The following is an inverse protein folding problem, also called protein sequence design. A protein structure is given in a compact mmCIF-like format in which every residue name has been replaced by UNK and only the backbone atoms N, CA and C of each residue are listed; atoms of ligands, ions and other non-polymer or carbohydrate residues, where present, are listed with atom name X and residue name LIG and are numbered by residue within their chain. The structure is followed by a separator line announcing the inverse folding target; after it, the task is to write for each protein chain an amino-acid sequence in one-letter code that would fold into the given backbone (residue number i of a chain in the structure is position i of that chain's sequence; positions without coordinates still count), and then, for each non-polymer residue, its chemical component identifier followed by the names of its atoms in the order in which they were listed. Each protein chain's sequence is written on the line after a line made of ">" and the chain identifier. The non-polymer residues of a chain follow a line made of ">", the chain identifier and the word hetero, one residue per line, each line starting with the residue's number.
data_IF_008660585608
#
_entry.id   IF_008660585608
#
_cell.length_a   1.000
_cell.length_b   1.000
_cell.length_c   1.000
_cell.angle_alpha   90.00
_cell.angle_beta   90.00
_cell.angle_gamma   90.00
#
_symmetry.space_group_name_H-M   'P 1'
#
loop_
_entity.id
_entity.type
_entity.pdbx_description
1 polymer ?
#
# COMPACT_ATOMS: atom_id res chain seq x y z
N UNK A 1 -22.95 6.83 -11.83
CA UNK A 1 -22.90 7.98 -10.99
C UNK A 1 -21.26 8.55 -11.68
N UNK A 2 -21.45 10.05 -11.11
CA UNK A 2 -19.82 10.39 -11.39
C UNK A 2 -19.15 10.83 -10.11
N UNK A 3 -18.10 9.83 -10.28
CA UNK A 3 -17.17 9.60 -9.12
C UNK A 3 -15.24 10.50 -9.16
N UNK A 4 -15.77 11.06 -8.56
CA UNK A 4 -13.86 11.77 -8.17
C UNK A 4 -13.17 11.12 -7.43
N UNK A 5 -12.28 10.86 -7.96
CA UNK A 5 -11.14 9.76 -7.34
C UNK A 5 -9.60 10.91 -6.96
N UNK A 6 -9.73 11.29 -5.60
CA UNK A 6 -8.57 12.09 -5.51
C UNK A 6 -7.30 11.49 -4.90
N UNK A 7 -6.22 11.44 -5.57
CA UNK A 7 -4.95 10.79 -4.63
C UNK A 7 -3.53 11.59 -5.73
N UNK A 8 -2.28 11.51 -4.24
CA UNK A 8 -1.51 12.22 -4.38
C UNK A 8 -0.62 12.07 -5.60
N UNK A 9 -0.34 10.59 -6.18
CA UNK A 9 0.59 10.15 -7.58
C UNK A 9 -0.41 9.34 -8.46
N UNK A 10 -0.59 9.47 -9.61
CA UNK A 10 -1.12 8.43 -10.62
C UNK A 10 -0.38 8.39 -12.16
N UNK A 11 -0.52 7.24 -12.49
CA UNK A 11 0.65 6.93 -13.68
C UNK A 11 1.16 6.42 -13.54
N UNK A 12 2.55 7.14 -14.75
CA UNK A 12 3.85 6.30 -14.73
C UNK A 12 5.11 6.57 -13.36
N UNK A 13 4.23 7.31 -12.53
CA UNK A 13 4.92 8.10 -11.45
C UNK A 13 4.62 7.21 -10.12
N UNK A 14 3.14 6.80 -10.31
CA UNK A 14 2.62 5.49 -9.40
C UNK A 14 3.29 4.48 -9.08
N UNK A 15 4.54 4.86 -7.95
CA UNK A 15 5.36 3.37 -7.44
C UNK A 15 4.62 2.39 -6.03
N UNK A 16 3.80 2.87 -5.95
CA UNK A 16 3.00 2.68 -4.37
C UNK A 16 2.19 1.76 -4.87
N UNK A 17 1.60 0.61 -3.65
CA UNK A 17 0.68 -0.31 -3.84
C UNK A 17 -0.96 0.45 -3.83
N UNK A 18 -0.96 1.32 -3.19
CA UNK A 18 -2.04 2.40 -3.30
C UNK A 18 -2.72 3.14 -4.07
N UNK A 19 -1.99 3.50 -5.15
CA UNK A 19 -1.69 4.43 -6.14
C UNK A 19 -2.15 3.22 -7.48
N UNK A 20 -1.63 1.90 -7.43
CA UNK A 20 -1.71 0.78 -8.57
C UNK A 20 -3.19 0.26 -7.85
N UNK A 21 -3.26 0.13 -6.79
CA UNK A 21 -4.95 -0.57 -6.43
C UNK A 21 -5.99 0.57 -6.36
N UNK A 22 -5.69 1.92 -6.60
CA UNK A 22 -6.93 3.03 -6.84
C UNK A 22 -7.15 2.97 -8.30
N UNK A 23 -6.08 3.13 -8.86
CA UNK A 23 -5.89 2.64 -10.59
C UNK A 23 -6.82 1.53 -11.28
N UNK A 24 -6.44 0.46 -10.60
CA UNK A 24 -7.33 -0.47 -10.89
C UNK A 24 -8.96 -0.97 -10.79
N UNK A 25 -8.92 0.22 -9.27
CA UNK A 25 -10.33 0.19 -9.09
C UNK A 25 -10.90 1.11 -9.87
N UNK A 26 -10.37 2.31 -10.60
CA UNK A 26 -10.96 3.20 -11.21
C UNK A 26 -11.48 2.76 -12.68
N UNK A 27 -10.67 2.18 -13.35
CA UNK A 27 -10.84 1.57 -14.62
C UNK A 27 -11.84 0.27 -14.33
N UNK A 28 -12.07 -0.53 -13.55
CA UNK A 28 -13.22 -1.40 -12.91
C UNK A 28 -14.42 -0.57 -13.03
N UNK A 29 -14.35 0.16 -12.50
CA UNK A 29 -15.55 1.09 -12.22
C UNK A 29 -16.23 1.98 -13.72
N UNK A 30 -14.99 2.05 -14.21
CA UNK A 30 -15.45 2.30 -16.00
C UNK A 30 -16.31 1.77 -16.41
N UNK A 31 -16.08 0.28 -16.32
CA UNK A 31 -15.97 -0.75 -17.34
C UNK A 31 -17.14 -0.61 -17.24
N UNK A 32 -17.71 -0.63 -15.25
CA UNK A 32 -19.63 -0.93 -15.10
C UNK A 32 -19.82 0.65 -15.37
N UNK A 33 -19.88 1.12 -16.06
CA UNK A 33 -20.85 2.12 -16.38
C UNK A 33 -20.51 3.51 -15.19
N UNK A 34 -20.05 3.67 -14.70
CA UNK A 34 -19.63 5.21 -14.08
C UNK A 34 -18.72 5.83 -14.66
N UNK A 35 -19.12 7.39 -14.70
CA UNK A 35 -18.05 8.39 -15.16
C UNK A 35 -16.97 8.73 -14.04
N UNK A 36 -15.79 8.03 -14.38
CA UNK A 36 -14.75 8.85 -13.35
C UNK A 36 -13.47 9.13 -13.41
N UNK A 37 -13.25 10.41 -12.49
CA UNK A 37 -12.39 11.32 -13.03
C UNK A 37 -11.32 11.11 -11.36
N UNK A 38 -10.02 11.15 -12.27
CA UNK A 38 -9.30 10.92 -10.75
C UNK A 38 -8.64 12.49 -10.80
N UNK A 39 -8.52 12.76 -9.59
CA UNK A 39 -7.46 14.34 -9.44
C UNK A 39 -6.06 13.91 -8.87
N UNK A 40 -5.09 13.92 -9.12
CA UNK A 40 -3.54 13.83 -8.86
C UNK A 40 -2.74 15.08 -8.97
N UNK A 41 -1.69 14.78 -8.29
CA UNK A 41 -0.53 15.72 -8.33
C UNK A 41 -0.29 16.23 -9.64
N UNK A 42 0.51 17.18 -10.22
CA UNK A 42 1.37 17.54 -11.12
C UNK A 42 2.72 18.28 -10.31
N UNK A 43 3.35 18.53 -11.31
CA UNK A 43 5.11 19.01 -10.82
C UNK A 43 4.80 20.39 -10.56
N UNK A 44 5.70 21.18 -9.20
CA UNK A 44 5.37 22.66 -8.75
C UNK A 44 4.90 23.55 -9.80
N UNK A 45 5.98 23.53 -10.70
CA UNK A 45 6.15 24.83 -11.72
C UNK A 45 5.09 23.96 -13.17
N UNK A 46 4.18 23.12 -13.20
CA UNK A 46 3.27 22.48 -14.20
C UNK A 46 2.13 23.22 -13.93
N UNK A 47 1.75 23.17 -15.21
CA UNK A 47 -0.42 23.90 -15.55
C UNK A 47 -1.08 22.58 -15.50
N UNK A 48 -2.03 23.18 -14.81
CA UNK A 48 -3.26 22.48 -15.08
C UNK A 48 -3.31 21.62 -16.21
N UNK A 49 -3.33 20.30 -16.69
CA UNK A 49 -3.66 19.27 -17.42
C UNK A 49 -4.66 18.42 -17.17
N UNK A 50 -5.41 18.11 -18.18
CA UNK A 50 -6.83 16.33 -18.40
C UNK A 50 -6.25 16.37 -19.61
N UNK A 51 -6.22 14.46 -19.42
CA UNK A 51 -6.20 13.49 -20.16
C UNK A 51 -7.27 12.68 -19.91
N UNK A 52 -7.49 11.43 -20.97
CA UNK A 52 -7.86 9.98 -20.74
C UNK A 52 -6.80 8.92 -20.53
N UNK A 53 -7.30 8.21 -19.62
CA UNK A 53 -6.18 6.90 -20.05
C UNK A 53 -6.56 6.22 -21.34
N UNK A 54 -6.59 5.11 -21.09
CA UNK A 54 -6.92 3.76 -22.62
C UNK A 54 -8.50 3.28 -21.65
N UNK A 55 -8.06 3.13 -20.54
CA UNK A 55 -9.61 2.43 -20.00
C UNK A 55 -10.94 3.74 -20.03
N UNK A 56 -10.23 5.16 -20.73
CA UNK A 56 -11.70 6.20 -20.46
C UNK A 56 -11.82 6.74 -18.98
N UNK A 57 -10.77 6.78 -18.07
CA UNK A 57 -10.83 7.09 -16.94
C UNK A 57 -9.87 8.81 -17.25
N UNK A 58 -10.77 9.51 -16.80
CA UNK A 58 -10.42 11.29 -17.01
C UNK A 58 -9.23 11.52 -15.78
N UNK A 59 -8.64 12.00 -16.40
CA UNK A 59 -6.87 12.34 -15.40
C UNK A 59 -7.07 13.83 -15.93
N UNK A 60 -7.00 14.57 -14.15
CA UNK A 60 -6.65 16.06 -13.76
C UNK A 60 -5.65 15.81 -13.03
N UNK A 61 -4.92 16.59 -13.60
CA UNK A 61 -3.31 16.81 -13.15
C UNK A 61 -3.37 17.82 -12.46
N UNK A 62 -3.13 17.99 -11.06
CA UNK A 62 -3.09 19.65 -10.54
C UNK A 62 -1.74 19.90 -10.39
N UNK A 63 -1.10 21.13 -10.37
CA UNK A 63 0.32 21.54 -10.35
C UNK A 63 0.46 21.66 -8.30
N UNK A 64 1.43 20.92 -7.65
CA UNK A 64 1.49 21.06 -6.47
C UNK A 64 1.67 22.04 -5.58
N UNK A 65 0.98 22.71 -4.99
CA UNK A 65 1.18 23.75 -4.24
C UNK A 65 1.59 23.76 -2.84
N UNK A 66 2.68 23.15 -3.14
CA UNK A 66 3.79 23.07 -2.35
C UNK A 66 5.78 23.96 -2.23
N UNK A 67 6.57 24.00 -1.31
CA UNK A 67 7.83 24.39 -1.24
C UNK A 67 8.73 23.30 -1.83
N UNK A 68 8.55 22.18 -1.96
CA UNK A 68 9.31 21.31 -2.78
C UNK A 68 8.61 19.98 -3.15
N UNK A 69 8.70 19.32 -4.11
CA UNK A 69 8.24 18.03 -4.44
C UNK A 69 9.07 16.98 -3.97
N UNK A 70 8.00 16.06 -3.06
CA UNK A 70 8.86 14.74 -2.68
C UNK A 70 8.54 13.83 -3.02
N UNK A 71 7.92 14.01 -4.24
CA UNK A 71 7.52 12.55 -4.88
C UNK A 71 7.97 12.34 -6.30
N UNK A 72 8.78 13.52 -7.33
CA UNK A 72 9.89 13.46 -7.96
C UNK A 72 8.82 13.97 -9.35
N UNK A 73 7.76 14.29 -8.85
CA UNK A 73 6.72 14.50 -10.30
C UNK A 73 7.41 15.05 -11.51
N UNK A 74 8.48 16.29 -11.14
CA UNK A 74 9.52 16.39 -12.34
C UNK A 74 10.24 15.84 -12.85
N UNK A 75 10.34 14.95 -12.56
CA UNK A 75 11.27 13.53 -13.46
C UNK A 75 12.85 13.87 -12.37
N UNK A 76 12.85 14.53 -11.41
CA UNK A 76 14.26 14.23 -10.38
C UNK A 76 13.90 13.65 -9.50
N UNK A 77 13.86 12.37 -9.26
CA UNK A 77 13.75 11.54 -8.03
C UNK A 77 14.63 12.26 -6.98
N UNK A 78 13.95 12.11 -5.63
CA UNK A 78 14.51 11.92 -4.10
C UNK A 78 15.23 13.58 -3.79
N UNK A 79 14.81 15.16 -4.15
CA UNK A 79 14.74 15.95 -3.60
C UNK A 79 14.29 16.15 -2.08
N UNK A 80 14.45 15.50 -1.51
CA UNK A 80 14.02 15.67 -0.24
C UNK A 80 15.13 16.80 0.56
N UNK A 81 14.71 17.83 0.75
CA UNK A 81 15.12 19.12 1.66
C UNK A 81 16.04 19.04 2.56
N UNK A 82 17.71 18.98 3.08
CA UNK A 82 18.35 18.54 3.68
C UNK A 82 17.91 19.74 5.26
N UNK A 83 17.93 20.75 4.92
CA UNK A 83 16.82 21.35 6.47
C UNK A 83 15.49 20.94 6.54
N UNK A 84 15.80 20.44 7.66
CA UNK A 84 14.51 19.83 8.86
C UNK A 84 13.80 21.22 8.80
N UNK A 85 13.67 22.75 8.85
CA UNK A 85 12.84 23.50 8.81
C UNK A 85 11.77 23.31 7.73
N UNK A 86 12.35 23.50 6.68
CA UNK A 86 11.53 23.19 4.94
C UNK A 86 10.93 22.16 5.04
N UNK A 87 11.06 20.83 5.69
CA UNK A 87 10.28 19.53 6.03
C UNK A 87 9.11 20.18 6.93
N UNK A 88 9.43 20.87 8.05
CA UNK A 88 8.44 21.12 9.00
C UNK A 88 7.46 22.00 8.40
N UNK A 89 7.88 23.31 7.34
CA UNK A 89 7.10 23.92 6.73
C UNK A 89 6.00 23.34 5.48
N UNK A 90 6.57 22.53 4.50
CA UNK A 90 5.97 21.58 3.73
C UNK A 90 4.67 20.79 5.11
N UNK A 91 5.21 20.44 5.89
CA UNK A 91 3.84 19.06 6.07
C UNK A 91 3.20 20.42 7.29
N UNK A 92 3.41 21.70 7.78
CA UNK A 92 2.42 22.99 8.16
C UNK A 92 1.37 22.80 6.97
N UNK A 93 2.26 22.78 5.87
CA UNK A 93 1.06 23.95 4.53
C UNK A 93 0.17 22.08 4.17
N UNK A 94 0.53 21.14 4.51
CA UNK A 94 -0.07 19.91 4.19
C UNK A 94 -0.98 19.82 5.26
N UNK A 95 -1.55 20.51 6.56
CA UNK A 95 -2.49 20.27 7.82
C UNK A 95 -3.44 20.81 6.88
N UNK A 96 -3.76 22.21 6.36
CA UNK A 96 -4.51 21.83 5.54
C UNK A 96 -4.10 23.68 4.02
N UNK A 97 -4.41 22.95 3.08
CA UNK A 97 -3.82 23.74 2.04
C UNK A 97 -5.07 24.11 1.58
N UNK A 98 -5.27 25.73 1.50
CA UNK A 98 -5.82 26.20 0.87
C UNK A 98 -6.00 26.52 -0.40
N UNK A 99 -4.47 26.57 -1.64
CA UNK A 99 -4.14 26.75 -2.46
C UNK A 99 -4.79 25.36 -3.14
N UNK A 100 -4.57 24.25 -2.91
CA UNK A 100 -5.18 23.12 -3.61
C UNK A 100 -6.35 22.96 -2.93
N UNK A 101 -7.15 23.36 -1.94
CA UNK A 101 -8.46 22.82 -2.17
C UNK A 101 -8.96 23.94 -3.20
N UNK A 102 -8.28 25.61 -3.30
CA UNK A 102 -9.27 26.01 -4.32
C UNK A 102 -9.16 25.55 -5.48
N UNK A 103 -8.05 24.58 -6.10
CA UNK A 103 -7.84 24.03 -7.65
C UNK A 103 -8.83 22.67 -7.68
N UNK A 104 -9.29 22.22 -6.47
CA UNK A 104 -9.91 20.88 -6.47
C UNK A 104 -11.26 21.46 -6.67
N UNK A 105 -11.66 22.40 -5.90
CA UNK A 105 -13.42 23.16 -5.86
C UNK A 105 -13.05 23.41 -7.41
N UNK A 106 -12.39 24.04 -8.01
CA UNK A 106 -12.73 24.06 -9.54
C UNK A 106 -13.12 23.11 -10.27
N UNK A 107 -12.04 22.30 -10.28
CA UNK A 107 -12.20 20.76 -10.92
C UNK A 107 -13.50 20.30 -10.27
N UNK A 108 -13.80 20.24 -9.24
CA UNK A 108 -15.00 19.91 -8.73
C UNK A 108 -16.48 20.12 -9.57
N UNK A 109 -16.56 21.65 -9.52
CA UNK A 109 -17.23 22.04 -10.59
C UNK A 109 -17.15 21.86 -12.12
N UNK A 110 -16.01 21.49 -12.45
CA UNK A 110 -16.11 20.57 -13.54
C UNK A 110 -16.70 19.06 -13.71
N UNK A 111 -16.46 18.75 -13.15
CA UNK A 111 -16.90 17.22 -12.64
C UNK A 111 -18.18 16.97 -12.06
N UNK A 112 -18.63 17.78 -10.68
CA UNK A 112 -20.10 17.84 -10.66
C UNK A 112 -20.05 16.62 -9.94
N UNK A 113 -19.52 15.85 -9.04
CA UNK A 113 -19.24 14.31 -8.94
C UNK A 113 -20.15 14.20 -7.55
N UNK A 114 -20.78 13.11 -7.98
CA UNK A 114 -21.84 12.46 -6.83
C UNK A 114 -21.09 11.98 -5.64
N UNK A 115 -19.90 11.17 -6.02
CA UNK A 115 -19.39 10.75 -5.05
C UNK A 115 -17.52 11.21 -5.05
N UNK A 116 -17.32 11.35 -3.93
CA UNK A 116 -16.03 12.32 -3.67
C UNK A 116 -15.01 11.11 -3.08
N UNK A 117 -14.03 9.75 -3.33
CA UNK A 117 -13.51 9.09 -3.08
C UNK A 117 -11.90 9.91 -2.92
N UNK A 118 -11.22 9.68 -1.36
CA UNK A 118 -10.14 10.28 -0.99
C UNK A 118 -9.19 8.80 -0.86
N UNK A 119 -7.88 8.69 -1.42
CA UNK A 119 -7.30 7.63 -1.45
C UNK A 119 -6.01 8.05 -0.33
N UNK A 120 -5.36 8.73 -1.25
CA UNK A 120 -3.56 9.90 -0.55
C UNK A 120 -3.86 11.41 -0.53
N UNK A 121 -3.79 11.85 0.61
CA UNK A 121 -4.22 12.95 1.17
C UNK A 121 -3.14 14.28 1.00
N UNK A 122 -1.98 13.65 1.21
CA UNK A 122 -0.43 14.48 1.17
C UNK A 122 -0.53 15.08 -0.20
N UNK A 123 0.07 16.25 -0.03
CA UNK A 123 0.10 17.49 -0.83
C UNK A 123 -1.16 18.24 -1.57
N UNK A 124 -2.67 17.63 -1.10
CA UNK A 124 -4.05 17.86 -1.18
C UNK A 124 -4.53 18.37 -0.29
N UNK A 125 -4.15 17.55 1.59
CA UNK A 125 -4.70 17.82 2.78
C UNK A 125 -6.38 17.62 2.77
N UNK A 126 -6.42 17.58 4.00
CA UNK A 126 -7.83 17.58 4.63
C UNK A 126 -9.04 18.22 3.87
N UNK A 127 -8.48 19.83 3.43
CA UNK A 127 -9.12 20.51 3.23
C UNK A 127 -10.07 19.96 1.81
N UNK A 128 -9.68 19.27 1.04
CA UNK A 128 -10.44 18.40 0.09
C UNK A 128 -11.66 17.69 0.60
N UNK A 129 -12.11 17.41 1.54
CA UNK A 129 -13.21 17.05 1.97
C UNK A 129 -14.96 17.97 2.38
N UNK A 130 -13.79 19.15 3.06
CA UNK A 130 -14.85 20.16 2.70
C UNK A 130 -15.40 21.14 1.15
N UNK A 131 -13.75 20.99 0.41
CA UNK A 131 -14.47 21.14 -1.02
C UNK A 131 -15.21 20.09 -1.80
N UNK A 132 -15.29 18.74 -1.10
CA UNK A 132 -16.43 17.81 -1.73
C UNK A 132 -17.69 18.33 -0.88
N UNK A 133 -17.91 18.60 0.11
CA UNK A 133 -19.02 18.82 0.87
C UNK A 133 -20.05 19.70 0.41
N UNK A 134 -19.11 21.08 -0.21
CA UNK A 134 -18.88 21.84 -0.65
C UNK A 134 -19.40 21.93 -2.71
N UNK A 135 -19.34 20.96 -3.12
CA UNK A 135 -19.76 20.13 -4.50
C UNK A 135 -21.50 19.57 -4.18
N UNK A 136 -21.34 19.08 -2.75
CA UNK A 136 -22.89 18.42 -2.81
C UNK A 136 -22.23 17.62 -3.31
N UNK A 137 -21.15 16.54 -2.69
CA UNK A 137 -20.80 14.96 -2.98
C UNK A 137 -20.56 14.14 -1.65
N UNK A 138 -21.02 12.84 -1.75
CA UNK A 138 -20.71 12.50 -0.79
C UNK A 138 -19.12 12.06 -0.39
N UNK A 139 -18.82 11.35 0.67
CA UNK A 139 -17.45 11.89 0.65
C UNK A 139 -16.83 9.60 1.22
N UNK A 140 -16.08 9.71 0.69
CA UNK A 140 -15.58 8.28 0.78
C UNK A 140 -14.32 8.35 1.11
N UNK A 141 -13.33 7.99 2.27
CA UNK A 141 -12.32 7.44 2.64
C UNK A 141 -11.13 6.72 2.55
N UNK A 142 -10.65 6.12 1.59
CA UNK A 142 -9.59 5.16 1.70
C UNK A 142 -8.66 4.94 2.50
N UNK A 143 -8.36 4.57 3.71
CA UNK A 143 -6.82 4.59 4.93
C UNK A 143 -5.73 3.66 3.91
N UNK A 144 -5.03 3.99 3.10
CA UNK A 144 -3.96 3.13 2.93
C UNK A 144 -2.80 3.48 3.28
N UNK A 145 -2.97 4.43 4.17
CA UNK A 145 -1.28 5.15 4.88
C UNK A 145 -1.62 5.13 5.90
N UNK A 146 -0.92 5.88 6.74
CA UNK A 146 -0.87 6.92 8.54
C UNK A 146 -0.84 8.19 8.39
N UNK A 147 -1.07 8.98 7.06
CA UNK A 147 -0.62 10.36 6.34
C UNK A 147 -1.35 11.47 7.76
N UNK A 148 -2.56 10.69 8.14
CA UNK A 148 -3.63 11.62 8.89
C UNK A 148 -2.98 11.61 10.41
N UNK A 149 -2.24 10.52 10.72
CA UNK A 149 -1.94 10.02 11.87
C UNK A 149 -0.37 10.64 12.23
N UNK A 150 0.64 10.49 10.78
CA UNK A 150 1.90 10.45 10.67
C UNK A 150 2.16 11.35 9.92
N UNK A 151 2.91 12.06 9.75
CA UNK A 151 3.82 12.78 8.29
C UNK A 151 4.35 12.11 7.51
N UNK A 152 5.23 10.57 8.43
CA UNK A 152 6.19 10.07 7.91
C UNK A 152 5.25 8.82 7.22
N UNK A 153 3.46 9.09 6.58
CA UNK A 153 3.21 8.01 6.41
C UNK A 153 2.66 6.57 7.07
N UNK A 154 4.41 5.78 7.06
CA UNK A 154 4.75 4.87 7.60
C UNK A 154 4.67 4.30 8.86
N UNK A 155 4.70 5.44 9.85
CA UNK A 155 4.58 5.50 11.29
C UNK A 155 5.81 5.04 12.08
N UNK A 156 7.48 5.42 11.17
CA UNK A 156 8.43 5.32 11.20
C UNK A 156 9.23 6.68 11.93
N UNK A 157 10.27 6.38 12.40
CA UNK A 157 11.11 7.08 12.48
C UNK A 157 12.71 6.74 12.54
N UNK A 158 13.43 6.96 11.18
CA UNK A 158 14.31 5.99 10.78
C UNK A 158 14.20 4.61 10.65
N UNK A 159 15.10 3.94 11.17
CA UNK A 159 14.59 2.24 10.86
C UNK A 159 13.74 1.93 12.25
N UNK A 160 13.37 2.57 13.27
CA UNK A 160 12.43 2.46 14.65
C UNK A 160 11.20 2.54 13.64
N UNK A 161 10.09 1.56 14.15
CA UNK A 161 8.76 1.84 13.71
C UNK A 161 8.20 2.68 15.41
N UNK A 162 7.50 3.13 14.91
CA UNK A 162 6.69 4.09 16.27
C UNK A 162 5.35 3.62 16.70
N UNK A 163 5.37 2.92 17.99
CA UNK A 163 4.13 2.22 18.54
C UNK A 163 3.37 3.22 19.11
N UNK A 164 3.31 3.89 19.49
CA UNK A 164 2.81 4.84 20.04
C UNK A 164 2.88 6.43 19.10
N UNK A 165 1.92 7.60 19.26
CA UNK A 165 2.40 8.68 18.38
C UNK A 165 3.43 9.64 19.15
N UNK A 166 4.27 9.97 18.55
CA UNK A 166 5.06 11.05 19.45
C UNK A 166 4.54 12.61 19.64
N UNK A 167 5.31 13.55 19.98
CA UNK A 167 4.36 14.79 20.26
C UNK A 167 4.38 15.51 18.83
N UNK A 168 5.24 15.28 18.23
CA UNK A 168 5.26 16.07 16.99
C UNK A 168 3.86 15.33 15.53
N UNK A 169 3.66 14.36 15.96
CA UNK A 169 2.63 13.34 15.45
C UNK A 169 1.02 13.92 16.03
N UNK A 170 1.47 14.31 16.86
CA UNK A 170 0.09 14.19 17.86
C UNK A 170 -0.14 15.77 18.00
N UNK A 171 0.65 16.72 17.87
CA UNK A 171 0.20 18.08 17.66
C UNK A 171 -0.33 18.01 15.79
N UNK A 172 0.75 17.06 14.38
CA UNK A 172 0.16 17.16 13.59
C UNK A 172 -1.08 16.67 13.52
N UNK A 173 -1.68 15.40 14.05
CA UNK A 173 -2.58 14.99 13.81
C UNK A 173 -3.82 15.54 14.47
N UNK A 174 -3.71 16.28 15.82
CA UNK A 174 -4.78 16.83 16.50
C UNK A 174 -5.39 18.45 15.40
N UNK A 175 -3.92 18.58 14.82
CA UNK A 175 -4.86 20.06 13.85
C UNK A 175 -5.28 19.52 12.30
N UNK A 176 -4.92 18.74 12.22
CA UNK A 176 -5.59 18.33 11.24
C UNK A 176 -6.49 17.73 10.88
N UNK A 177 -7.37 16.95 12.19
CA UNK A 177 -8.45 16.66 12.65
C UNK A 177 -9.61 17.50 13.49
N UNK A 178 -8.86 18.88 13.53
CA UNK A 178 -9.85 19.64 13.59
C UNK A 178 -10.20 20.83 12.76
N UNK A 179 -9.45 20.58 11.75
CA UNK A 179 -9.67 21.26 10.33
C UNK A 179 -10.62 20.19 9.17
N UNK A 180 -10.57 19.09 9.78
CA UNK A 180 -11.35 17.93 9.07
C UNK A 180 -12.79 18.75 8.81
N UNK A 181 -13.80 17.78 7.93
CA UNK A 181 -14.79 17.52 7.98
C UNK A 181 -14.55 16.27 7.26
N UNK A 182 -15.78 15.53 8.71
CA UNK A 182 -15.68 14.30 8.31
C UNK A 182 -16.50 13.52 7.23
N UNK A 183 -16.00 12.34 7.00
CA UNK A 183 -16.55 11.65 5.56
C UNK A 183 -17.87 10.67 5.89
N UNK A 184 -18.46 10.68 4.96
CA UNK A 184 -19.71 9.65 5.34
C UNK A 184 -19.30 8.32 5.51
N UNK A 185 -18.40 7.94 5.19
CA UNK A 185 -17.75 6.73 4.93
C UNK A 185 -16.47 6.46 5.35
N UNK A 186 -15.69 5.62 5.99
CA UNK A 186 -14.34 5.23 5.58
C UNK A 186 -14.04 3.77 5.52
N UNK A 187 -13.52 3.23 4.51
CA UNK A 187 -13.11 2.10 3.79
C UNK A 187 -11.19 1.57 4.28
N UNK A 188 -11.33 1.30 4.60
CA UNK A 188 -9.94 0.55 4.95
C UNK A 188 -9.99 -1.16 4.45
N UNK A 189 -8.48 -1.22 3.44
CA UNK A 189 -7.94 -2.73 3.06
C UNK A 189 -7.88 -3.96 3.93
N UNK A 190 -7.44 -3.37 5.17
CA UNK A 190 -7.95 -4.15 6.57
C UNK A 190 -7.97 -3.82 8.11
N UNK A 191 -8.13 -4.40 8.52
CA UNK A 191 -9.32 -4.49 10.19
C UNK A 191 -8.34 -3.30 11.06
N UNK A 192 -6.93 -3.94 10.75
CA UNK A 192 -5.92 -3.26 11.65
C UNK A 192 -5.59 -2.02 10.87
N UNK A 193 -6.10 -1.27 9.80
CA UNK A 193 -6.05 0.10 9.31
C UNK A 193 -6.98 0.79 10.09
N UNK A 194 -7.76 0.19 10.00
CA UNK A 194 -9.36 0.91 10.29
C UNK A 194 -8.85 1.38 12.10
N UNK A 195 -8.60 0.08 12.65
CA UNK A 195 -8.48 0.40 14.33
C UNK A 195 -7.93 1.20 14.64
N UNK A 196 -6.27 1.08 13.83
CA UNK A 196 -5.43 1.94 14.14
C UNK A 196 -5.53 3.65 13.68
N UNK A 197 -6.34 3.97 13.04
CA UNK A 197 -6.83 5.45 12.92
C UNK A 197 -8.10 5.75 13.76
N UNK A 198 -9.20 4.73 14.41
CA UNK A 198 -9.21 5.22 15.51
C UNK A 198 -8.77 5.33 17.18
N UNK A 199 -7.71 4.12 17.13
CA UNK A 199 -6.99 4.43 18.58
C UNK A 199 -6.18 5.85 18.39
N UNK A 200 -6.14 6.23 17.44
CA UNK A 200 -5.42 7.81 17.12
C UNK A 200 -6.42 8.87 17.23
N UNK A 201 -7.86 8.78 17.09
CA UNK A 201 -8.43 9.61 17.43
C UNK A 201 -9.09 9.79 16.02
N UNK A 202 -8.97 9.49 14.96
CA UNK A 202 -9.83 9.42 14.06
C UNK A 202 -11.12 8.71 13.56
N UNK A 203 -11.78 9.25 12.85
CA UNK A 203 -13.07 8.73 12.39
C UNK A 203 -14.10 8.32 13.80
N UNK A 204 -13.90 8.59 14.75
CA UNK A 204 -14.82 8.59 16.22
C UNK A 204 -16.05 8.67 15.66
N UNK A 205 -16.41 9.67 15.01
CA UNK A 205 -17.90 10.05 14.71
C UNK A 205 -18.35 9.55 13.36
N UNK A 206 -18.08 8.81 12.81
CA UNK A 206 -18.15 7.99 11.60
C UNK A 206 -18.62 7.00 11.77
N UNK A 207 -19.89 6.62 11.29
CA UNK A 207 -20.69 5.48 12.43
C UNK A 207 -20.36 4.05 11.00
N UNK A 208 -20.37 4.22 9.12
CA UNK A 208 -20.01 3.51 8.58
C UNK A 208 -18.50 3.74 8.01
N UNK A 209 -18.20 2.04 8.97
CA UNK A 209 -16.58 1.75 8.25
C UNK A 209 -16.53 0.27 8.23
N UNK A 210 -15.80 0.02 7.27
CA UNK A 210 -15.98 -0.73 6.72
C UNK A 210 -14.73 -1.60 6.13
N UNK A 211 -14.28 -2.54 6.16
CA UNK A 211 -13.17 -3.51 5.27
C UNK A 211 -13.47 -3.68 3.76
N UNK A 212 -13.01 -3.46 2.79
CA UNK A 212 -13.00 -3.92 1.29
C UNK A 212 -11.32 -4.22 0.79
N UNK A 213 -10.97 -5.04 0.89
CA UNK A 213 -9.85 -6.07 0.27
C UNK A 213 -8.82 -5.15 -0.73
N UNK A 214 -7.84 -4.54 -1.22
CA UNK A 214 -7.51 -4.69 -2.44
C UNK A 214 -7.87 -5.88 -3.52
N UNK A 215 -8.11 -5.69 -4.48
CA UNK A 215 -8.26 -5.99 -5.75
C UNK A 215 -6.63 -6.87 -6.01
N UNK A 216 -6.76 -8.03 -6.70
CA UNK A 216 -5.89 -8.48 -7.87
C UNK A 216 -5.93 -7.39 -9.02
N UNK A 217 -4.78 -7.23 -9.86
CA UNK A 217 -4.89 -6.87 -11.20
C UNK A 217 -5.72 -8.00 -12.14
N UNK A 218 -6.80 -7.23 -13.18
CA UNK A 218 -7.05 -8.55 -13.93
C UNK A 218 -6.76 -9.54 -14.73
N UNK A 219 -5.25 -8.87 -15.19
CA UNK A 219 -4.17 -9.86 -15.75
C UNK A 219 -3.34 -10.68 -14.85
N UNK A 220 -3.82 -11.34 -13.83
CA UNK A 220 -3.04 -11.75 -13.00
C UNK A 220 -3.27 -13.20 -12.83
N UNK A 221 -2.37 -14.12 -13.44
CA UNK A 221 -2.11 -15.38 -13.98
C UNK A 221 -2.89 -15.84 -13.09
N UNK A 222 -3.51 -17.39 -13.93
CA UNK A 222 -4.88 -17.95 -13.39
C UNK A 222 -4.21 -19.33 -12.65
N UNK A 223 -3.51 -19.59 -13.52
CA UNK A 223 -2.48 -21.20 -13.61
C UNK A 223 -1.97 -20.91 -12.09
N UNK A 224 -2.32 -22.21 -11.84
CA UNK A 224 -1.49 -22.32 -10.36
C UNK A 224 -0.31 -23.45 -11.15
N UNK A 225 1.44 -22.76 -10.75
CA UNK A 225 2.43 -23.15 -10.91
C UNK A 225 2.48 -24.29 -10.12
N UNK A 226 2.32 -25.56 -10.14
CA UNK A 226 2.59 -26.91 -9.11
C UNK A 226 3.01 -26.68 -8.62
N UNK A 227 3.37 -26.37 -7.25
CA UNK A 227 4.29 -26.10 -5.77
C UNK A 227 5.26 -27.31 -5.92
N UNK A 228 6.07 -27.43 -6.99
CA UNK A 228 7.07 -28.33 -7.00
C UNK A 228 7.83 -28.30 -5.82
N UNK A 229 7.81 -29.39 -4.53
CA UNK A 229 8.94 -28.99 -3.36
C UNK A 229 9.79 -29.75 -4.04
N UNK A 230 10.80 -28.31 -4.41
CA UNK A 230 12.32 -28.54 -5.07
C UNK A 230 13.02 -28.85 -3.79
N UNK A 231 14.20 -29.35 -3.92
CA UNK A 231 15.20 -29.64 -3.24
C UNK A 231 16.23 -29.07 -3.81
N UNK A 232 16.89 -27.41 -3.51
CA UNK A 232 16.71 -26.33 -2.54
C UNK A 232 15.57 -25.97 -2.51
N UNK A 233 14.64 -25.57 -1.62
CA UNK A 233 13.48 -24.91 -1.01
C UNK A 233 13.93 -23.41 -1.27
N UNK A 234 12.73 -22.70 -2.42
CA UNK A 234 13.23 -21.28 -2.88
C UNK A 234 12.08 -20.11 -1.84
N UNK A 235 13.32 -19.38 -1.39
CA UNK A 235 12.62 -18.34 -0.43
C UNK A 235 12.52 -17.29 -1.21
N UNK A 236 11.35 -16.20 -1.42
CA UNK A 236 11.60 -14.98 -2.21
C UNK A 236 11.35 -13.39 -1.45
N UNK A 237 11.98 -12.87 -1.81
CA UNK A 237 11.55 -11.45 -1.19
C UNK A 237 11.16 -10.40 -2.06
N UNK A 238 10.07 -9.48 -2.07
CA UNK A 238 9.72 -8.51 -3.39
C UNK A 238 8.96 -7.79 -2.71
N UNK A 239 10.14 -6.73 -3.05
CA UNK A 239 9.28 -5.41 -2.30
C UNK A 239 10.64 -4.32 -2.47
N UNK A 240 10.20 -3.19 -1.40
CA UNK A 240 11.55 -1.77 -1.49
C UNK A 240 12.35 -2.69 -0.79
N UNK A 241 13.78 -1.96 -0.81
CA UNK A 241 14.77 -2.91 -0.21
C UNK A 241 15.66 -1.59 0.59
N UNK A 242 14.61 -1.58 1.61
CA UNK A 242 14.65 -0.67 3.01
C UNK A 242 14.77 -1.26 4.10
N UNK A 243 15.46 -1.04 5.25
CA UNK A 243 15.50 -1.04 6.28
C UNK A 243 13.52 -1.49 7.32
N UNK A 244 12.97 -0.47 6.53
CA UNK A 244 11.13 -0.74 6.97
C UNK A 244 10.70 -2.22 6.61
N UNK A 245 11.34 -2.82 5.79
CA UNK A 245 10.83 -4.01 4.68
C UNK A 245 11.54 -4.98 5.27
N UNK A 246 12.67 -5.14 6.22
CA UNK A 246 13.41 -5.76 6.71
C UNK A 246 14.04 -7.49 5.82
N UNK A 247 14.43 -6.62 4.41
CA UNK A 247 15.13 -7.71 4.07
C UNK A 247 16.71 -7.78 4.58
N UNK A 248 16.88 -7.29 5.87
CA UNK A 248 18.02 -7.32 6.27
C UNK A 248 18.17 -8.35 7.54
N UNK A 249 16.45 -8.36 8.24
CA UNK A 249 16.15 -9.47 9.00
C UNK A 249 16.08 -10.66 8.16
N UNK A 250 16.06 -10.85 7.11
CA UNK A 250 15.78 -12.23 6.14
C UNK A 250 17.16 -12.51 5.69
N UNK A 251 18.02 -11.44 4.95
CA UNK A 251 19.50 -12.02 5.07
C UNK A 251 20.42 -12.41 6.75
N UNK A 252 20.04 -11.96 7.16
CA UNK A 252 20.59 -12.11 9.18
C UNK A 252 20.12 -13.72 9.55
N UNK A 253 18.62 -13.88 9.29
CA UNK A 253 17.96 -15.67 9.27
C UNK A 253 18.53 -16.83 8.55
N UNK A 254 19.01 -16.51 7.03
CA UNK A 254 19.41 -17.25 5.98
C UNK A 254 20.66 -17.53 6.79
N UNK A 255 22.14 -16.76 7.41
CA UNK A 255 22.97 -17.60 8.16
C UNK A 255 22.52 -18.61 8.96
N UNK A 256 21.62 -18.98 9.19
CA UNK A 256 21.41 -19.88 10.60
C UNK A 256 20.56 -21.30 9.93
N UNK A 257 20.28 -20.95 8.36
CA UNK A 257 19.71 -22.31 7.76
C UNK A 257 20.60 -23.11 7.34
N UNK A 258 20.38 -24.61 7.64
CA UNK A 258 21.38 -25.86 6.61
C UNK A 258 21.41 -25.32 5.28
N UNK A 259 23.36 -25.11 5.14
CA UNK A 259 23.65 -24.97 3.84
C UNK A 259 23.25 -26.15 2.77
N UNK A 260 23.15 -25.33 1.42
CA UNK A 260 22.33 -26.29 0.12
C UNK A 260 21.10 -26.70 0.17
N UNK A 261 20.20 -26.43 1.73
CA UNK A 261 18.73 -26.68 1.00
C UNK A 261 17.78 -25.77 0.79
N UNK A 262 18.21 -24.36 0.56
CA UNK A 262 17.84 -23.33 0.62
C UNK A 262 18.01 -22.66 -0.93
N UNK A 263 17.27 -21.81 -1.19
CA UNK A 263 17.67 -20.54 -2.18
C UNK A 263 17.00 -19.21 -1.84
N UNK A 264 17.83 -18.26 -2.24
CA UNK A 264 16.58 -16.94 -1.87
C UNK A 264 16.77 -15.96 -3.57
N UNK A 265 15.71 -15.56 -3.43
CA UNK A 265 15.51 -14.74 -4.52
C UNK A 265 15.00 -13.20 -4.00
N UNK A 266 15.63 -11.97 -3.94
CA UNK A 266 14.91 -11.07 -3.40
C UNK A 266 15.30 -9.83 -4.81
N UNK A 267 13.56 -9.12 -4.97
CA UNK A 267 13.12 -8.68 -6.20
C UNK A 267 13.11 -7.27 -5.53
N UNK A 268 13.33 -6.23 -6.34
CA UNK A 268 12.78 -4.75 -5.79
C UNK A 268 13.53 -3.82 -5.94
N UNK A 269 12.76 -2.08 -5.62
CA UNK A 269 14.07 -1.19 -5.84
C UNK A 269 14.57 -0.95 -4.56
N UNK A 270 15.56 -0.63 -4.56
CA UNK A 270 16.85 0.15 -3.64
C UNK A 270 17.93 0.26 -3.75
N UNK A 271 18.61 0.19 -2.69
CA UNK A 271 20.30 -0.17 -2.88
C UNK A 271 20.65 -1.93 -2.73
N UNK A 272 20.83 -2.42 -3.63
CA UNK A 272 20.40 -3.57 -3.99
C UNK A 272 22.32 -4.00 -3.77
N UNK A 273 23.25 -3.11 -4.19
CA UNK A 273 24.56 -3.42 -3.90
C UNK A 273 25.12 -3.25 -2.29
N UNK A 274 24.67 -2.26 -1.84
CA UNK A 274 24.84 -2.79 -0.16
C UNK A 274 24.68 -3.51 0.54
N UNK A 275 23.25 -4.14 0.30
CA UNK A 275 22.89 -5.22 0.38
C UNK A 275 23.32 -6.48 0.38
N UNK A 276 23.94 -6.95 -0.94
CA UNK A 276 24.71 -7.56 -1.71
C UNK A 276 26.47 -7.42 -0.55
N UNK A 277 27.06 -6.25 -0.52
CA UNK A 277 28.34 -6.33 -0.23
C UNK A 277 27.83 -6.48 1.14
N UNK A 278 26.79 -6.58 1.77
CA UNK A 278 26.73 -6.89 3.38
C UNK A 278 26.93 -8.27 3.50
N UNK A 279 26.05 -8.62 2.62
CA UNK A 279 25.77 -10.52 2.24
C UNK A 279 27.30 -11.02 2.01
N UNK A 280 28.15 -10.39 0.81
CA UNK A 280 29.20 -11.26 0.41
C UNK A 280 30.12 -11.36 1.48
N UNK A 281 30.29 -10.29 2.60
CA UNK A 281 30.99 -10.43 3.95
C UNK A 281 30.34 -11.69 4.63
N UNK A 282 29.56 -12.65 4.49
CA UNK A 282 28.91 -13.74 4.70
C UNK A 282 30.23 -15.29 4.51
N UNK A 283 29.79 -16.15 5.20
CA UNK A 283 30.53 -17.09 4.91
C UNK A 283 29.44 -18.48 4.06
N UNK A 284 28.53 -17.72 3.44
CA UNK A 284 27.45 -18.24 2.60
C UNK A 284 28.09 -18.26 0.81
N UNK A 285 27.79 -19.63 0.34
CA UNK A 285 27.89 -19.42 -1.01
C UNK A 285 26.55 -18.44 -1.87
N UNK A 286 27.63 -17.77 -2.68
CA UNK A 286 27.14 -16.79 -3.21
C UNK A 286 25.98 -17.11 -4.11
N UNK A 287 26.19 -18.13 -4.59
CA UNK A 287 24.81 -18.65 -5.44
C UNK A 287 23.64 -19.12 -4.53
N UNK A 288 23.61 -18.77 -3.26
CA UNK A 288 22.54 -19.43 -2.35
C UNK A 288 21.67 -17.78 -2.24
N UNK A 289 22.01 -16.80 -2.60
CA UNK A 289 21.18 -15.57 -2.82
C UNK A 289 21.29 -14.95 -4.78
N UNK A 290 19.98 -14.86 -4.82
CA UNK A 290 19.78 -13.75 -6.03
C UNK A 290 19.14 -12.38 -6.11
N UNK A 291 20.27 -11.24 -6.21
CA UNK A 291 19.23 -9.92 -6.40
C UNK A 291 18.58 -9.35 -8.15
N UNK A 292 18.06 -9.65 -7.89
CA UNK A 292 16.95 -9.36 -9.16
C UNK A 292 16.60 -7.88 -10.08
N UNK A 293 16.78 -7.04 -8.92
CA UNK A 293 16.88 -5.83 -9.36
C UNK A 293 14.83 -5.32 -9.53
N UNK A 294 14.54 -4.55 -9.87
CA UNK A 294 12.78 -4.29 -10.57
C UNK A 294 12.46 -5.54 -11.30
N UNK A 295 10.99 -6.52 -11.25
CA UNK A 295 10.87 -7.51 -11.46
C UNK A 295 9.38 -6.89 -12.04
N UNK A 296 8.64 -7.82 -12.65
CA UNK A 296 7.55 -8.39 -12.62
C UNK A 296 7.27 -9.21 -11.64
N UNK A 297 5.68 -9.12 -11.18
CA UNK A 297 5.62 -9.54 -9.59
C UNK A 297 5.65 -10.94 -9.66
N UNK A 298 4.43 -11.22 -11.08
CA UNK A 298 3.85 -12.52 -11.42
C UNK A 298 4.91 -13.55 -11.38
N UNK A 299 5.70 -13.01 -12.59
CA UNK A 299 6.77 -13.66 -12.99
C UNK A 299 8.11 -14.84 -11.89
N UNK A 300 8.38 -13.59 -10.55
CA UNK A 300 9.20 -13.41 -9.70
C UNK A 300 8.32 -14.48 -8.75
N UNK A 301 6.95 -14.26 -8.21
CA UNK A 301 6.05 -15.40 -7.25
C UNK A 301 5.87 -16.68 -7.87
N UNK A 302 6.03 -16.94 -9.22
CA UNK A 302 6.19 -18.10 -9.92
C UNK A 302 7.30 -18.62 -9.62
N UNK A 303 8.26 -18.44 -9.56
CA UNK A 303 9.52 -19.21 -9.13
C UNK A 303 10.21 -19.00 -8.04
N UNK A 304 9.29 -18.78 -7.17
CA UNK A 304 9.63 -19.05 -5.42
C UNK A 304 8.49 -20.36 -4.54
N UNK A 305 8.93 -20.82 -3.54
CA UNK A 305 7.80 -21.46 -3.02
C UNK A 305 6.91 -20.95 -1.78
N UNK A 306 8.52 -19.93 -1.09
CA UNK A 306 7.71 -19.49 0.18
C UNK A 306 7.69 -17.83 -0.05
N UNK A 307 7.13 -16.77 0.11
CA UNK A 307 6.89 -15.21 0.06
C UNK A 307 7.58 -15.33 1.71
N UNK A 308 8.76 -14.21 1.79
CA UNK A 308 9.53 -14.05 2.84
C UNK A 308 9.26 -12.49 2.99
N UNK A 309 8.02 -11.87 3.89
CA UNK A 309 7.47 -10.31 4.06
C UNK A 309 7.87 -10.07 5.61
N UNK A 310 9.30 -9.65 5.97
CA UNK A 310 9.87 -9.24 7.36
C UNK A 310 10.03 -8.23 7.75
N UNK A 311 8.90 -7.41 7.44
CA UNK A 311 8.18 -6.07 7.14
C UNK A 311 8.10 -5.72 8.65
N UNK A 312 9.28 -4.31 9.05
CA UNK A 312 8.86 -3.92 10.25
C UNK A 312 8.20 -2.47 10.38
N UNK A 313 7.84 -2.36 9.22
CA UNK A 313 7.05 -1.12 9.34
C UNK A 313 5.23 -1.32 9.68
N UNK A 314 4.34 -1.09 10.24
CA UNK A 314 3.14 -1.34 9.85
C UNK A 314 2.22 -1.23 8.43
N UNK A 315 2.40 -2.61 8.01
CA UNK A 315 1.58 -2.49 6.91
C UNK A 315 0.42 -2.51 6.50
N UNK A 316 -0.20 -1.94 5.88
CA UNK A 316 -1.66 -1.54 5.62
C UNK A 316 -2.54 -2.20 5.25
N UNK A 317 -1.78 -3.35 4.51
CA UNK A 317 -2.48 -4.34 3.74
C UNK A 317 -1.52 -4.90 2.95
N UNK A 318 -0.29 -5.01 2.62
CA UNK A 318 0.70 -5.67 1.90
C UNK A 318 0.08 -6.33 0.47
N UNK A 319 -0.30 -6.08 -0.49
CA UNK A 319 -0.55 -6.40 -2.03
C UNK A 319 0.76 -8.18 -2.13
N UNK A 320 1.64 -7.56 -1.67
CA UNK A 320 2.38 -8.65 -2.85
C UNK A 320 2.33 -10.46 -1.77
N UNK A 321 1.65 -10.45 -0.80
CA UNK A 321 1.22 -11.10 0.17
C UNK A 321 0.21 -12.30 -0.50
N UNK A 322 -1.12 -11.06 -0.63
CA UNK A 322 -2.21 -11.17 -1.40
C UNK A 322 -1.91 -12.02 -2.74
N UNK A 323 -1.13 -11.33 -3.21
CA UNK A 323 -0.40 -11.73 -4.74
C UNK A 323 0.16 -13.48 -5.38
N UNK A 324 0.97 -13.02 -4.27
CA UNK A 324 1.85 -14.52 -4.27
C UNK A 324 0.70 -15.98 -3.41
N UNK A 325 -0.24 -15.48 -2.27
CA UNK A 325 -1.15 -16.51 -2.37
C UNK A 325 -2.45 -16.99 -3.08
N UNK A 326 -2.38 -16.06 -4.03
CA UNK A 326 -3.49 -16.24 -5.05
C UNK A 326 -2.95 -17.11 -6.38
N UNK A 327 -0.90 -16.99 -6.63
CA UNK A 327 -0.64 -18.49 -7.25
C UNK A 327 -0.14 -19.45 -6.39
N UNK A 328 -1.02 -19.68 -5.16
CA UNK A 328 -0.54 -20.79 -4.30
C UNK A 328 0.92 -21.02 -3.65
N UNK A 329 1.35 -20.13 -3.15
CA UNK A 329 2.59 -19.80 -2.43
C UNK A 329 2.34 -18.51 -1.60
N UNK A 330 2.39 -19.62 -0.22
CA UNK A 330 2.32 -19.65 1.25
C UNK A 330 3.29 -18.12 1.43
N UNK A 331 2.75 -17.63 2.90
CA UNK A 331 4.06 -16.97 3.52
C UNK A 331 4.38 -16.23 4.52
N UNK A 332 5.86 -16.48 4.79
CA UNK A 332 6.34 -16.26 6.19
C UNK A 332 6.16 -14.96 6.50
N UNK A 333 5.46 -14.08 7.16
CA UNK A 333 4.91 -12.86 7.24
C UNK A 333 5.77 -12.34 8.67
N UNK A 334 6.34 -11.01 9.49
CA UNK A 334 6.03 -10.33 10.35
C UNK A 334 5.02 -10.32 11.57
N UNK A 335 4.63 -10.16 12.48
CA UNK A 335 3.46 -9.63 13.11
C UNK A 335 3.14 -8.37 13.23
N UNK A 336 3.40 -7.46 11.80
CA UNK A 336 3.29 -6.26 12.20
C UNK A 336 1.97 -5.36 10.67
N UNK A 337 1.14 -4.66 11.62
CA UNK A 337 0.12 -4.07 10.91
C UNK A 337 -0.98 -5.25 10.77
N UNK A 338 -1.44 -5.57 8.62
CA UNK A 338 -2.05 -6.34 8.49
C UNK A 338 -1.41 -7.54 7.75
N UNK A 339 -0.19 -7.95 8.34
CA UNK A 339 0.38 -9.21 7.79
C UNK A 339 -0.10 -10.62 8.01
N UNK A 340 -0.43 -10.08 9.91
CA UNK A 340 -1.39 -11.79 10.28
C UNK A 340 -2.57 -11.79 9.62
N UNK A 341 -3.50 -10.86 9.52
CA UNK A 341 -4.81 -10.81 8.88
C UNK A 341 -4.40 -11.33 7.26
N UNK A 342 -3.42 -11.04 6.52
CA UNK A 342 -2.98 -11.91 5.34
C UNK A 342 -3.06 -13.58 5.43
N UNK A 343 -2.51 -14.05 6.10
CA UNK A 343 -1.76 -15.30 6.28
C UNK A 343 -2.50 -16.54 8.00
N UNK A 344 -3.23 -15.94 8.49
CA UNK A 344 -3.56 -16.49 9.75
C UNK A 344 -5.33 -16.43 8.89
N UNK A 345 -5.65 -15.61 8.33
CA UNK A 345 -7.36 -16.21 7.84
C UNK A 345 -7.28 -17.14 6.51
N UNK A 346 -7.49 -18.47 7.30
CA UNK A 346 -7.89 -19.61 6.37
C UNK A 346 -6.27 -20.31 6.83
N UNK A 347 -5.54 -20.27 7.53
CA UNK A 347 -3.96 -20.65 7.97
C UNK A 347 -3.16 -21.18 6.10
N UNK A 348 -2.95 -19.70 6.16
CA UNK A 348 -2.23 -19.10 4.66
C UNK A 348 -0.70 -19.08 5.01
N UNK A 349 0.06 -19.42 6.02
CA UNK A 349 1.16 -19.04 6.26
C UNK A 349 1.85 -19.39 7.86
N UNK A 350 2.55 -18.28 7.65
CA UNK A 350 3.32 -18.70 9.40
C UNK A 350 3.61 -17.11 9.53
N UNK A 351 3.55 -16.55 10.80
CA UNK A 351 4.01 -15.32 11.67
C UNK A 351 5.00 -15.42 12.84
N UNK A 352 5.72 -14.70 12.73
CA UNK A 352 6.74 -14.21 13.44
C UNK A 352 7.05 -12.91 14.23
N UNK A 353 7.58 -13.03 15.29
CA UNK A 353 7.80 -11.41 15.55
C UNK A 353 9.26 -10.35 14.85
N UNK A 354 8.36 -9.66 14.80
CA UNK A 354 9.11 -8.19 13.71
C UNK A 354 10.63 -7.94 14.19
N UNK A 355 11.51 -8.50 13.15
CA UNK A 355 13.13 -8.44 13.56
C UNK A 355 13.93 -9.10 14.52
N UNK A 356 12.58 -10.48 14.56
CA UNK A 356 13.55 -11.35 15.04
C UNK A 356 14.05 -12.77 14.25
N UNK A 357 15.28 -12.62 14.08
CA UNK A 357 15.98 -13.26 13.20
C UNK A 357 16.09 -15.08 13.33
N UNK A 358 15.79 -15.45 15.17
CA UNK A 358 15.74 -16.69 15.22
C UNK A 358 14.42 -17.00 14.75
N UNK A 359 13.43 -16.40 15.26
CA UNK A 359 12.11 -17.24 14.67
C UNK A 359 11.74 -17.02 13.41
N UNK A 360 12.36 -16.38 12.73
CA UNK A 360 12.39 -16.19 11.52
C UNK A 360 12.92 -17.53 10.78
N UNK A 361 14.32 -17.76 11.08
CA UNK A 361 15.00 -19.07 10.96
C UNK A 361 14.48 -20.24 11.17
N UNK A 362 13.93 -20.21 12.50
CA UNK A 362 13.22 -21.71 12.79
C UNK A 362 11.73 -21.42 11.64
N UNK A 363 10.90 -20.49 11.35
CA UNK A 363 10.37 -20.77 10.55
C UNK A 363 10.32 -21.38 8.97
N UNK A 364 11.23 -20.68 9.03
CA UNK A 364 11.76 -21.05 7.49
C UNK A 364 12.74 -22.90 7.63
N UNK A 365 13.46 -22.76 8.27
CA UNK A 365 13.88 -24.45 8.79
C UNK A 365 12.52 -25.63 8.51
N UNK A 366 11.52 -25.00 9.42
CA UNK A 366 10.03 -25.59 9.21
C UNK A 366 9.90 -25.58 8.15
N UNK A 367 9.79 -25.01 6.97
CA UNK A 367 9.50 -25.03 5.38
C UNK A 367 9.87 -25.99 5.18
N UNK A 368 11.42 -26.18 5.29
CA UNK A 368 12.63 -27.11 5.01
C UNK A 368 12.41 -28.51 4.82
N UNK A 369 12.31 -28.36 6.37
CA UNK A 369 11.68 -29.59 6.63
C UNK A 369 10.09 -30.51 6.42
N UNK A 370 8.96 -29.19 6.12
CA UNK A 370 7.84 -29.77 5.78
C UNK A 370 7.31 -29.40 4.69
N UNK A 371 7.65 -29.73 3.78
CA UNK A 371 7.26 -29.30 2.23
C UNK A 371 5.99 -29.54 1.94
N UNK A 372 5.40 -30.59 1.87
CA UNK A 372 3.74 -31.26 2.40
C UNK A 372 3.04 -30.03 2.77
N UNK A 373 3.66 -29.46 4.34
CA UNK A 373 2.38 -27.99 4.60
C UNK A 373 2.43 -26.79 3.69
N UNK A 374 4.15 -26.61 3.29
CA UNK A 374 4.28 -25.67 2.15
C UNK A 374 2.94 -25.55 1.44
N UNK A 375 2.97 -26.95 0.91
CA UNK A 375 1.69 -26.87 -0.18
C UNK A 375 0.13 -26.66 0.01
N UNK A 376 0.15 -27.43 0.82
CA UNK A 376 -1.13 -27.50 2.14
C UNK A 376 -1.66 -25.77 1.90
N UNK A 377 -0.60 -24.49 2.60
CA UNK A 377 -1.11 -23.62 2.94
C UNK A 377 -0.79 -22.93 1.67
N UNK A 378 -0.78 -22.87 0.80
CA UNK A 378 -0.62 -22.94 -0.62
C UNK A 378 -1.94 -22.71 -1.41
N UNK A 379 -2.35 -23.97 -1.21
CA UNK A 379 -3.82 -24.07 -1.59
C UNK A 379 -4.84 -23.57 -0.63
N UNK A 380 -4.57 -23.16 0.39
CA UNK A 380 -5.33 -22.53 1.37
C UNK A 380 -5.23 -21.15 0.54
N UNK A 381 -4.32 -20.53 0.48
CA UNK A 381 -4.20 -19.16 0.55
C UNK A 381 -4.75 -18.82 -0.72
N UNK A 382 -4.56 -20.01 -1.96
CA UNK A 382 -5.23 -19.78 -3.42
C UNK A 382 -6.47 -19.77 -3.37
N UNK A 383 -7.55 -20.58 -2.45
CA UNK A 383 -8.69 -20.42 -2.68
C UNK A 383 -9.70 -19.03 -1.94
N UNK A 384 -8.77 -18.47 -1.63
CA UNK A 384 -9.01 -16.44 -1.37
C UNK A 384 -9.06 -16.26 -2.77
N UNK A 385 -8.27 -16.65 -3.57
CA UNK A 385 -8.13 -15.84 -4.45
C UNK A 385 -9.20 -15.46 -4.80
N UNK A 386 -10.87 -16.05 -5.47
CA UNK A 386 -12.31 -15.11 -5.60
C UNK A 386 -12.24 -14.12 -5.02
N UNK A 387 -12.44 -13.78 -3.37
CA UNK A 387 -12.48 -12.79 -2.90
C UNK A 387 -11.35 -11.23 -2.77
N UNK A 388 -10.46 -11.72 -3.74
CA UNK A 388 -9.63 -10.58 -4.24
C UNK A 388 -9.77 -10.29 -5.68
N UNK A 389 -11.16 -10.69 -6.61
CA UNK A 389 -11.23 -10.46 -7.62
C UNK A 389 -11.78 -8.85 -7.25
N UNK A 390 -11.45 -8.11 -8.78
CA UNK A 390 -11.90 -7.49 -9.44
C UNK A 390 -13.39 -6.52 -8.89
N UNK A 391 -13.97 -7.84 -9.75
CA UNK A 391 -15.39 -7.80 -9.73
C UNK A 391 -15.80 -7.75 -7.97
N UNK A 392 -15.51 -8.88 -7.36
CA UNK A 392 -16.22 -8.56 -5.54
C UNK A 392 -15.95 -7.21 -5.18
N UNK A 393 -14.42 -6.42 -5.46
CA UNK A 393 -14.36 -5.69 -4.85
C UNK A 393 -14.94 -4.41 -5.23
N UNK A 394 -15.66 -4.29 -6.38
CA UNK A 394 -16.50 -3.37 -7.11
C UNK A 394 -17.77 -3.32 -6.65
N UNK A 395 -18.02 -4.76 -6.65
CA UNK A 395 -19.59 -5.31 -6.12
C UNK A 395 -19.69 -4.59 -4.41
N UNK A 396 -18.23 -4.68 -3.96
CA UNK A 396 -18.73 -4.42 -2.05
C UNK A 396 -19.03 -2.41 -2.23
N UNK A 397 -18.26 -1.77 -3.55
CA UNK A 397 -18.11 -0.32 -3.55
C UNK A 397 -19.37 0.41 -4.05
N UNK A 398 -19.63 -0.55 -5.83
CA UNK A 398 -21.27 -0.13 -5.77
C UNK A 398 -22.26 -0.15 -4.50
N UNK A 399 -22.43 -1.43 -3.56
CA UNK A 399 -23.42 -1.24 -2.24
C UNK A 399 -22.95 -0.33 -1.66
N UNK A 400 -22.07 -0.12 -1.38
CA UNK A 400 -21.68 1.11 -0.28
C UNK A 400 -22.09 2.78 -0.71
N UNK A 401 -21.95 2.98 -2.48
CA UNK A 401 -22.34 3.92 -3.37
C UNK A 401 -23.60 4.34 -2.99
N UNK A 402 -24.61 2.90 -3.31
CA UNK A 402 -25.69 2.99 -3.22
C UNK A 402 -26.56 2.97 -1.82
N UNK A 403 -25.98 2.91 -0.80
CA UNK A 403 -26.03 2.77 0.75
C UNK A 403 -26.49 4.38 0.82
N UNK A 404 -24.71 5.48 0.38
CA UNK A 404 -24.28 6.73 0.69
C UNK A 404 -25.07 7.88 -0.27
N UNK A 405 -26.12 7.28 -0.88
CA UNK A 405 -26.93 8.46 -2.01
C UNK A 405 -28.55 7.59 -1.43
N UNK A 406 -28.87 6.75 -1.10
CA UNK A 406 -30.58 6.61 0.05
C UNK A 406 -30.62 7.00 1.12
N UNK A 407 -29.91 7.61 1.97
CA UNK A 407 -29.36 8.41 3.54
C UNK A 407 -30.09 9.51 3.31
N UNK A 408 -30.00 10.18 2.01
CA UNK A 408 -30.70 12.07 2.03
C UNK A 408 -32.25 11.89 1.25
N UNK A 409 -33.10 10.61 1.31
CA UNK A 409 -34.54 10.57 0.72
C UNK A 409 -34.86 10.36 2.55
#
# INVERSE_FOLDING_TARGET
>A
MKIAMVMSVYGKDAIGGAERTAGILANNLVQRGHEVSIVSLGAINSQESSFHTSFGVKVWQLPLSQIYDPYGLDGVKNQLPESTAKKALWHLRDVYNLRMASRVRDVFKKINPDIVMTHTLQGFSVAVWKEAKRAGAKIMHMTHDHALICPSTAMTKGAKVCESVCTQCAVYSKLRHGLATSPDIVVGPSQIILDRHRKFGWFEDVNDTCVIPNALPENWPESPLELTTQNPMVFGFLGRLDESKGVDTLLSAVKLLPEGSFKIKVGGQGNSQQLRDRWLDSKISEESVEFLGVVDAAEFLSHIDVLVTPSRAHETFCNVVMEAGCLGRPAIVSNRGALPERVDHGNCGWIFPAGDIQELAKSMTYCINNPLEVVSKGANARALRQSYSSQVQCDKFEALFQKMMVKDK
#
